data_IF_234869182041
#
_entry.id   IF_234869182041
#
_cell.length_a   1.000
_cell.length_b   1.000
_cell.length_c   1.000
_cell.angle_alpha   90.00
_cell.angle_beta   90.00
_cell.angle_gamma   90.00
#
_symmetry.space_group_name_H-M   'P 1'
#
loop_
_entity.id
_entity.type
_entity.pdbx_description
1 polymer ?
#
# COMPACT_ATOMS: atom_id res chain seq x y z
N UNK A 1 -14.59 53.08 16.10
CA UNK A 1 -13.81 52.00 16.63
C UNK A 1 -14.17 51.09 15.71
N UNK A 2 -13.13 50.82 14.66
CA UNK A 2 -13.47 49.58 13.84
C UNK A 2 -12.73 48.27 13.57
N UNK A 3 -13.30 47.18 13.97
CA UNK A 3 -12.16 46.09 14.38
C UNK A 3 -12.31 45.46 12.95
N UNK A 4 -10.68 44.96 13.28
CA UNK A 4 -10.05 44.77 12.28
C UNK A 4 -10.59 43.17 11.27
N UNK A 5 -11.31 43.24 9.96
CA UNK A 5 -11.38 42.13 9.43
C UNK A 5 -10.15 41.07 8.88
N UNK A 6 -10.11 40.50 9.67
CA UNK A 6 -9.14 39.07 9.55
C UNK A 6 -9.93 38.37 8.14
N UNK A 7 -8.93 38.62 7.06
CA UNK A 7 -8.79 37.97 5.71
C UNK A 7 -8.00 36.66 5.79
N UNK A 8 -8.03 35.77 6.52
CA UNK A 8 -7.55 34.57 6.42
C UNK A 8 -8.07 33.98 5.23
N UNK A 9 -8.43 33.75 4.07
CA UNK A 9 -9.27 33.04 3.25
C UNK A 9 -8.19 31.75 2.96
N UNK A 10 -8.42 30.88 4.13
CA UNK A 10 -8.33 29.32 3.94
C UNK A 10 -9.36 28.84 3.89
N UNK A 11 -9.77 28.35 2.64
CA UNK A 11 -10.80 27.33 2.81
C UNK A 11 -10.37 26.10 3.72
N UNK A 12 -11.46 25.28 3.92
CA UNK A 12 -11.17 24.63 4.71
C UNK A 12 -10.73 23.60 3.74
N UNK A 13 -9.44 23.28 4.07
CA UNK A 13 -8.77 21.87 3.52
C UNK A 13 -9.27 20.75 4.16
N UNK A 14 -9.78 19.54 3.39
CA UNK A 14 -11.01 18.60 3.51
C UNK A 14 -10.00 18.04 4.74
N UNK A 15 -10.71 17.92 6.09
CA UNK A 15 -9.59 17.35 7.35
C UNK A 15 -10.08 15.19 6.77
N UNK A 16 -9.98 15.44 5.14
CA UNK A 16 -10.75 13.36 4.72
C UNK A 16 -9.68 13.24 3.73
N UNK A 17 -8.85 12.19 3.81
CA UNK A 17 -7.93 11.85 2.82
C UNK A 17 -8.05 10.51 2.57
N UNK A 18 -7.46 10.43 1.30
CA UNK A 18 -7.94 8.85 0.61
C UNK A 18 -6.20 8.49 0.74
N UNK A 19 -5.96 6.98 0.98
CA UNK A 19 -4.76 6.25 1.30
C UNK A 19 -4.56 5.29 0.93
N UNK A 20 -3.96 4.66 -0.14
CA UNK A 20 -4.14 3.67 -1.18
C UNK A 20 -3.17 2.87 -0.66
N UNK A 21 -2.82 1.48 -0.22
CA UNK A 21 -1.76 0.46 0.15
C UNK A 21 -0.99 0.27 -1.70
N UNK A 22 -0.41 -0.29 -1.45
CA UNK A 22 0.83 -0.34 -3.19
C UNK A 22 0.57 -1.35 -3.85
N UNK A 23 1.16 -2.57 -2.88
CA UNK A 23 1.45 -4.00 -3.40
C UNK A 23 -0.07 -4.67 -3.04
N UNK A 24 -0.55 -5.47 -4.82
CA UNK A 24 -1.63 -6.29 -4.45
C UNK A 24 -3.18 -5.00 -4.66
N UNK A 25 -2.85 -4.24 -4.23
CA UNK A 25 -4.10 -2.96 -4.45
C UNK A 25 -4.04 -1.82 -5.90
N UNK A 26 -2.94 -1.66 -6.13
CA UNK A 26 -2.52 -0.83 -7.08
C UNK A 26 -1.70 -1.34 -8.07
N UNK A 27 -0.64 -2.35 -7.68
CA UNK A 27 -0.24 -2.92 -8.79
C UNK A 27 -0.14 -4.53 -8.18
N UNK A 28 -0.06 -4.81 -8.97
CA UNK A 28 0.57 -6.74 -8.80
C UNK A 28 1.70 -7.48 -9.43
N UNK A 29 2.38 -6.82 -7.88
CA UNK A 29 3.86 -7.26 -7.74
C UNK A 29 3.93 -8.40 -7.42
N UNK A 30 3.17 -9.32 -6.87
CA UNK A 30 3.56 -10.78 -6.85
C UNK A 30 3.99 -11.70 -7.02
N UNK A 31 3.93 -11.50 -8.86
CA UNK A 31 4.46 -12.41 -9.16
C UNK A 31 6.02 -12.11 -9.56
N UNK A 32 6.49 -10.69 -9.07
CA UNK A 32 8.14 -10.59 -9.10
C UNK A 32 8.43 -10.90 -7.68
N UNK A 33 8.05 -10.60 -6.58
CA UNK A 33 8.50 -11.23 -5.53
C UNK A 33 8.53 -12.64 -5.32
N UNK A 34 7.86 -13.29 -6.24
CA UNK A 34 7.65 -15.15 -6.26
C UNK A 34 8.96 -15.21 -7.11
N UNK A 35 9.14 -14.85 -8.32
CA UNK A 35 10.56 -14.62 -9.04
C UNK A 35 11.79 -14.28 -8.08
N UNK A 36 11.93 -13.17 -7.43
CA UNK A 36 12.93 -13.03 -6.53
C UNK A 36 12.83 -14.30 -5.55
N UNK A 37 11.79 -14.41 -4.55
CA UNK A 37 12.21 -15.13 -4.01
C UNK A 37 12.72 -16.63 -4.15
N UNK A 38 12.36 -17.36 -5.31
CA UNK A 38 12.64 -18.21 -5.72
C UNK A 38 14.38 -18.19 -6.45
N UNK A 39 14.32 -17.11 -7.12
CA UNK A 39 15.91 -16.62 -7.46
C UNK A 39 17.20 -17.17 -6.09
N UNK A 40 16.38 -16.12 -4.80
CA UNK A 40 17.12 -16.17 -3.80
C UNK A 40 17.53 -17.63 -2.91
N UNK A 41 15.98 -18.47 -2.70
CA UNK A 41 16.14 -19.60 -2.74
C UNK A 41 17.08 -20.88 -3.41
N UNK A 42 16.87 -20.66 -4.91
CA UNK A 42 17.90 -21.30 -5.65
C UNK A 42 19.45 -21.03 -4.89
N UNK A 43 19.84 -19.63 -4.47
CA UNK A 43 20.88 -19.45 -4.09
C UNK A 43 21.51 -20.02 -2.83
N UNK A 44 20.39 -20.05 -1.99
CA UNK A 44 20.57 -20.62 -0.53
C UNK A 44 19.94 -22.24 -0.64
N UNK A 45 20.40 -22.89 -2.04
CA UNK A 45 20.34 -24.43 -1.80
C UNK A 45 18.95 -24.89 -1.52
N UNK A 46 17.92 -24.29 -1.97
CA UNK A 46 16.80 -24.82 -1.30
C UNK A 46 15.87 -24.40 -2.16
N UNK A 47 14.38 -25.30 -2.32
CA UNK A 47 13.08 -25.36 -3.06
C UNK A 47 12.03 -23.71 -2.65
N UNK A 48 11.51 -23.23 -3.17
CA UNK A 48 10.35 -22.58 -3.45
C UNK A 48 9.25 -22.78 -4.06
N UNK A 49 8.03 -22.32 -3.40
CA UNK A 49 6.54 -22.93 -4.25
C UNK A 49 5.58 -21.18 -3.90
N UNK A 50 5.15 -21.30 -4.44
CA UNK A 50 3.57 -21.00 -4.68
C UNK A 50 3.11 -20.79 -2.91
N UNK A 51 3.09 -22.14 -2.60
CA UNK A 51 2.61 -22.12 -0.85
C UNK A 51 3.19 -21.62 -0.10
N UNK A 52 4.95 -21.38 -0.17
CA UNK A 52 5.67 -21.13 1.14
C UNK A 52 5.43 -19.45 0.80
N UNK A 53 5.06 -19.00 -0.55
CA UNK A 53 4.54 -17.32 -0.95
C UNK A 53 3.84 -17.02 0.14
N UNK A 54 2.44 -17.39 -0.20
CA UNK A 54 0.96 -17.61 0.79
C UNK A 54 1.48 -17.51 2.40
N UNK A 55 2.44 -18.16 2.32
CA UNK A 55 2.57 -18.28 4.08
C UNK A 55 3.45 -16.43 4.44
N UNK A 56 3.63 -15.51 3.21
CA UNK A 56 4.52 -14.46 3.70
C UNK A 56 3.82 -13.08 3.09
N UNK A 57 2.43 -13.33 2.65
CA UNK A 57 1.61 -12.30 1.87
C UNK A 57 1.40 -10.94 2.88
N UNK A 58 1.55 -10.08 2.47
CA UNK A 58 1.65 -8.80 3.08
C UNK A 58 2.38 -8.52 4.43
N UNK A 59 3.58 -9.70 4.23
CA UNK A 59 4.40 -9.54 5.67
C UNK A 59 5.56 -8.44 5.52
N UNK A 60 6.40 -7.96 6.30
CA UNK A 60 7.22 -7.54 6.23
C UNK A 60 8.65 -8.07 5.97
N UNK A 61 9.93 -7.38 5.29
CA UNK A 61 10.70 -7.87 4.42
C UNK A 61 11.67 -8.38 5.57
N UNK A 62 11.74 -8.81 7.02
CA UNK A 62 12.30 -8.98 8.23
C UNK A 62 11.73 -10.38 8.35
N UNK A 63 10.18 -10.29 8.44
CA UNK A 63 9.33 -11.80 8.22
C UNK A 63 9.82 -13.07 6.95
N UNK A 64 10.16 -12.11 6.00
CA UNK A 64 10.63 -12.82 4.54
C UNK A 64 11.66 -13.53 4.88
N UNK A 65 13.04 -12.38 4.97
CA UNK A 65 14.04 -13.07 5.52
C UNK A 65 14.59 -14.06 6.13
N UNK A 66 13.81 -14.02 7.86
CA UNK A 66 13.53 -15.21 8.87
C UNK A 66 13.20 -16.55 8.26
N UNK A 67 12.03 -16.66 7.41
CA UNK A 67 11.37 -17.61 6.81
C UNK A 67 12.35 -18.13 5.49
N UNK A 68 12.96 -17.53 4.77
CA UNK A 68 13.91 -18.30 4.37
C UNK A 68 15.15 -18.35 4.73
N UNK A 69 15.62 -17.97 5.80
CA UNK A 69 16.87 -18.35 6.93
C UNK A 69 16.80 -19.95 7.18
N UNK A 70 14.79 -19.99 7.57
CA UNK A 70 14.51 -21.46 8.04
C UNK A 70 14.57 -22.44 7.25
N UNK A 71 14.34 -22.20 5.93
CA UNK A 71 14.50 -22.94 4.69
C UNK A 71 16.12 -23.34 4.17
N UNK A 72 16.47 -22.10 4.38
CA UNK A 72 18.19 -22.12 3.78
C UNK A 72 19.22 -23.72 4.09
N UNK A 73 19.40 -24.47 3.02
CA UNK A 73 20.73 -25.02 2.88
C UNK A 73 22.16 -24.51 2.75
N UNK A 74 21.93 -23.43 2.20
CA UNK A 74 23.51 -22.51 2.37
C UNK A 74 23.75 -21.77 3.29
N UNK A 75 24.91 -21.38 4.13
CA UNK A 75 24.80 -20.01 4.86
C UNK A 75 24.25 -18.66 4.24
N UNK A 76 23.83 -17.95 4.98
CA UNK A 76 23.75 -16.81 4.25
C UNK A 76 23.49 -16.30 5.97
N UNK A 77 23.91 -14.68 5.74
CA UNK A 77 23.46 -13.75 6.69
C UNK A 77 21.84 -13.25 6.70
N UNK A 78 21.70 -12.46 7.36
CA UNK A 78 19.77 -12.27 7.21
C UNK A 78 20.40 -10.81 6.44
N UNK A 79 21.21 -10.01 6.17
CA UNK A 79 21.41 -8.78 5.59
C UNK A 79 21.61 -9.08 4.00
N UNK A 80 22.40 -10.11 3.98
CA UNK A 80 22.65 -10.68 2.37
C UNK A 80 21.14 -11.01 1.28
N UNK A 81 19.99 -12.33 2.52
CA UNK A 81 19.42 -12.26 1.67
C UNK A 81 18.48 -10.98 1.54
N UNK A 82 18.05 -10.12 2.41
CA UNK A 82 17.65 -8.71 2.34
C UNK A 82 17.97 -7.90 1.47
N UNK A 83 19.23 -7.75 1.05
CA UNK A 83 19.62 -7.68 -0.42
C UNK A 83 19.35 -8.26 -1.74
N UNK A 84 19.80 -9.30 -1.43
CA UNK A 84 19.25 -9.81 -2.23
C UNK A 84 17.66 -9.91 -3.17
N UNK A 85 16.98 -10.16 -2.18
CA UNK A 85 15.34 -9.74 -2.16
C UNK A 85 14.67 -8.87 -2.81
N UNK A 86 15.80 -6.79 -2.36
CA UNK A 86 15.30 -6.31 -2.67
C UNK A 86 15.79 -6.19 -3.86
N UNK A 87 17.34 -6.04 -4.18
CA UNK A 87 18.40 -5.72 -5.32
C UNK A 87 17.05 -6.89 -6.89
N UNK A 88 16.88 -7.90 -6.50
CA UNK A 88 16.17 -8.78 -7.37
C UNK A 88 14.33 -8.27 -7.68
N UNK A 89 13.82 -8.14 -7.02
CA UNK A 89 12.71 -7.85 -7.11
C UNK A 89 12.35 -6.05 -7.36
N UNK A 90 13.29 -4.93 -7.42
CA UNK A 90 13.48 -3.83 -7.80
C UNK A 90 14.20 -4.13 -9.33
N UNK A 91 14.75 -4.95 -9.38
CA UNK A 91 15.50 -5.02 -10.85
C UNK A 91 14.41 -5.40 -11.32
N UNK A 92 13.39 -6.74 -11.65
CA UNK A 92 12.86 -6.93 -12.24
C UNK A 92 11.53 -6.05 -12.43
N UNK A 93 11.16 -5.08 -11.88
CA UNK A 93 10.47 -4.16 -11.69
C UNK A 93 11.04 -2.82 -12.73
N UNK A 94 12.14 -2.45 -12.99
CA UNK A 94 13.21 -1.53 -13.59
C UNK A 94 13.00 -1.88 -14.99
N UNK A 95 13.19 -3.77 -14.90
CA UNK A 95 13.38 -4.31 -16.60
C UNK A 95 12.23 -4.99 -16.92
N UNK A 96 11.42 -5.26 -16.36
CA UNK A 96 9.91 -5.27 -17.19
C UNK A 96 9.02 -4.64 -16.68
N UNK A 97 9.06 -4.07 -15.82
CA UNK A 97 7.63 -3.14 -15.40
C UNK A 97 7.30 -4.05 -14.17
N UNK A 98 5.62 -3.29 -13.63
CA UNK A 98 4.76 -4.05 -13.28
C UNK A 98 3.29 -3.49 -13.63
N UNK A 99 2.23 -4.42 -13.60
CA UNK A 99 1.02 -4.18 -14.16
C UNK A 99 0.10 -3.48 -12.66
N UNK A 100 -0.40 -2.26 -13.16
CA UNK A 100 -0.93 -1.22 -12.46
C UNK A 100 -2.44 -2.46 -12.93
N UNK A 101 -2.95 -2.70 -11.25
CA UNK A 101 -4.47 -3.18 -10.94
C UNK A 101 -5.38 -2.52 -11.55
N UNK A 102 -6.31 -3.04 -12.40
CA UNK A 102 -7.78 -2.77 -12.75
C UNK A 102 -8.08 -1.30 -12.03
N UNK A 103 -8.82 -0.30 -12.44
CA UNK A 103 -9.44 0.39 -12.12
C UNK A 103 -8.54 1.48 -10.91
N UNK A 104 -7.44 1.56 -11.14
CA UNK A 104 -6.49 1.96 -10.20
C UNK A 104 -5.84 3.22 -10.50
N UNK A 105 -5.63 3.67 -11.56
CA UNK A 105 -5.27 4.88 -12.87
C UNK A 105 -6.40 5.60 -12.31
N UNK A 106 -7.88 4.92 -12.93
CA UNK A 106 -8.99 5.81 -12.99
C UNK A 106 -9.52 6.82 -11.28
N UNK A 107 -9.38 5.84 -10.69
CA UNK A 107 -10.13 6.12 -9.08
C UNK A 107 -8.89 7.21 -8.67
N UNK A 108 -7.80 7.11 -8.70
CA UNK A 108 -6.41 7.93 -8.47
C UNK A 108 -6.71 8.96 -9.10
N UNK A 109 -7.17 9.01 -10.40
CA UNK A 109 -7.48 10.19 -11.11
C UNK A 109 -8.92 10.85 -10.63
N UNK A 110 -10.04 10.40 -10.62
CA UNK A 110 -11.02 11.13 -9.84
C UNK A 110 -10.67 11.81 -8.48
N UNK A 111 -9.81 10.78 -7.81
CA UNK A 111 -9.15 11.34 -6.11
C UNK A 111 -8.69 12.69 -6.46
N UNK A 112 -7.79 12.96 -7.50
CA UNK A 112 -7.00 14.02 -7.92
C UNK A 112 -8.22 15.08 -8.23
N UNK A 113 -8.76 14.64 -8.97
CA UNK A 113 -9.79 15.92 -9.80
C UNK A 113 -10.99 16.00 -8.88
N UNK A 114 -11.29 15.71 -7.40
CA UNK A 114 -12.17 15.88 -6.41
C UNK A 114 -11.15 16.59 -5.60
N UNK A 115 -9.99 16.94 -5.66
CA UNK A 115 -9.24 17.85 -5.10
C UNK A 115 -8.47 17.25 -3.44
N UNK A 116 -8.92 15.66 -3.69
CA UNK A 116 -8.96 14.96 -1.96
C UNK A 116 -7.30 14.84 -2.19
N UNK A 117 -6.97 15.14 -0.65
CA UNK A 117 -5.55 15.25 -0.37
C UNK A 117 -5.40 13.40 -0.17
N UNK A 118 -4.48 12.92 -1.02
CA UNK A 118 -3.94 11.50 -1.07
C UNK A 118 -2.47 10.69 -0.84
N UNK A 119 -2.66 9.74 -0.29
CA UNK A 119 -1.17 9.41 -0.36
C UNK A 119 -1.06 7.57 -0.19
N UNK A 120 0.26 7.24 -1.22
CA UNK A 120 0.72 5.75 -0.87
C UNK A 120 1.00 5.44 0.77
N UNK A 121 0.81 4.37 0.87
CA UNK A 121 1.09 3.61 2.12
C UNK A 121 1.45 2.28 2.27
N UNK A 122 2.59 2.37 1.98
CA UNK A 122 3.09 0.61 1.67
C UNK A 122 4.35 0.23 2.65
N UNK A 123 4.17 -0.99 3.36
CA UNK A 123 5.08 -1.96 3.71
C UNK A 123 6.98 -2.14 3.45
N UNK A 124 6.54 -2.11 1.98
CA UNK A 124 7.73 -1.97 1.20
C UNK A 124 8.53 -1.20 1.09
N UNK A 125 9.92 -1.33 1.05
CA UNK A 125 11.34 -0.22 1.40
C UNK A 125 10.84 0.69 0.33
N UNK A 126 11.32 1.76 0.51
CA UNK A 126 11.97 2.89 -0.75
C UNK A 126 11.83 3.01 -1.94
N UNK A 127 13.57 2.33 -1.88
CA UNK A 127 13.65 2.06 -3.34
C UNK A 127 12.92 0.79 -4.26
N UNK A 128 12.26 0.04 -3.37
CA UNK A 128 10.99 -0.65 -4.79
C UNK A 128 9.73 0.23 -5.06
N UNK A 129 9.61 0.82 -3.60
CA UNK A 129 8.44 1.73 -3.87
C UNK A 129 8.51 2.37 -4.89
N UNK A 130 10.17 3.93 -4.88
CA UNK A 130 10.42 4.33 -5.66
C UNK A 130 11.06 3.62 -7.66
N UNK A 131 10.75 2.43 -7.85
CA UNK A 131 10.99 2.02 -8.64
C UNK A 131 9.38 1.62 -9.64
N UNK A 132 8.90 1.43 -8.32
CA UNK A 132 7.38 1.24 -8.84
C UNK A 132 6.82 2.46 -9.48
N UNK A 133 7.05 3.82 -8.68
CA UNK A 133 6.43 4.74 -9.05
C UNK A 133 6.81 5.07 -10.35
N UNK A 134 8.29 5.36 -10.43
CA UNK A 134 8.69 5.38 -11.93
C UNK A 134 8.45 4.68 -12.81
N UNK A 135 8.19 3.37 -12.28
CA UNK A 135 7.41 2.57 -13.99
C UNK A 135 5.96 2.43 -14.02
N UNK A 136 5.10 3.15 -13.51
CA UNK A 136 3.85 3.12 -13.20
C UNK A 136 2.95 4.80 -13.33
N UNK A 137 3.92 5.14 -13.69
CA UNK A 137 3.60 7.11 -13.56
C UNK A 137 3.05 7.36 -12.55
N UNK A 138 2.31 6.71 -11.52
CA UNK A 138 1.39 7.12 -9.90
C UNK A 138 1.67 8.11 -8.85
N UNK A 139 1.19 9.02 -9.21
CA UNK A 139 1.51 9.94 -7.81
C UNK A 139 0.58 10.05 -6.93
N UNK A 140 1.37 11.07 -6.06
CA UNK A 140 0.67 11.10 -4.45
C UNK A 140 1.01 12.40 -3.88
N UNK A 141 0.47 13.05 -2.83
CA UNK A 141 1.13 14.16 -2.46
C UNK A 141 1.71 14.01 -1.05
N UNK A 142 1.45 12.60 -0.85
CA UNK A 142 2.59 11.86 0.41
C UNK A 142 2.54 10.36 0.04
N UNK A 143 4.11 10.33 0.67
CA UNK A 143 4.34 8.67 0.43
C UNK A 143 5.10 8.60 1.82
N UNK A 144 4.56 6.97 1.91
CA UNK A 144 5.31 6.67 3.80
C UNK A 144 5.35 5.25 3.22
N UNK A 145 6.57 4.52 3.55
CA UNK A 145 7.38 3.15 3.30
C UNK A 145 7.89 2.78 4.51
N UNK A 146 8.08 1.37 4.01
CA UNK A 146 9.25 0.84 5.26
C UNK A 146 9.78 1.70 6.07
N UNK A 147 10.74 2.43 5.64
CA UNK A 147 11.89 3.47 5.94
C UNK A 147 11.27 4.79 6.78
N UNK A 148 9.85 4.76 6.47
CA UNK A 148 9.40 6.00 7.24
C UNK A 148 8.99 5.76 8.69
N UNK A 149 8.93 4.53 8.84
CA UNK A 149 8.29 4.13 10.23
C UNK A 149 8.82 3.21 11.10
N UNK A 150 8.76 3.42 12.49
CA UNK A 150 9.25 2.46 13.38
C UNK A 150 8.71 1.23 13.05
N UNK A 151 7.81 0.91 12.87
CA UNK A 151 6.81 -0.46 13.00
C UNK A 151 5.92 -0.22 11.54
N UNK A 152 5.98 -1.33 10.92
CA UNK A 152 5.18 -1.06 9.72
C UNK A 152 4.04 -2.04 9.91
N UNK A 153 2.60 -2.20 8.93
CA UNK A 153 1.69 -2.84 9.05
C UNK A 153 1.48 -4.25 9.48
N UNK A 154 0.64 -4.57 10.83
CA UNK A 154 -0.34 -4.06 10.84
C UNK A 154 -0.33 -3.14 11.97
N UNK A 155 0.52 -2.10 12.50
CA UNK A 155 0.98 -1.18 12.97
C UNK A 155 0.03 0.11 12.82
N UNK A 156 -0.57 0.45 13.51
CA UNK A 156 -1.48 1.69 12.66
C UNK A 156 -0.25 3.06 12.21
N UNK A 157 1.00 3.16 12.85
CA UNK A 157 2.48 3.95 12.49
C UNK A 157 1.79 4.83 11.18
N UNK A 158 2.48 3.74 10.31
CA UNK A 158 2.08 4.21 8.78
C UNK A 158 1.04 4.96 8.78
N UNK A 159 -0.25 4.79 8.59
CA UNK A 159 -1.54 5.38 8.51
C UNK A 159 -1.59 7.03 9.21
N UNK A 160 -0.74 6.30 9.97
CA UNK A 160 -0.96 7.54 10.98
C UNK A 160 -0.25 9.08 10.75
N UNK A 161 1.23 8.45 9.92
CA UNK A 161 1.70 9.29 9.49
C UNK A 161 1.55 9.68 8.38
N UNK A 162 0.59 8.90 7.76
CA UNK A 162 0.17 9.30 6.41
C UNK A 162 -0.55 10.82 6.33
N UNK A 163 -1.49 10.47 7.40
CA UNK A 163 -2.50 11.48 7.73
C UNK A 163 -1.51 12.79 8.25
N UNK A 164 -0.62 12.54 9.31
CA UNK A 164 -0.21 13.50 9.92
C UNK A 164 0.82 14.79 8.42
N UNK A 165 1.22 13.92 7.15
CA UNK A 165 1.81 14.68 6.27
C UNK A 165 0.49 14.94 5.44
N UNK A 166 -0.26 14.67 5.31
CA UNK A 166 -1.23 15.50 4.76
C UNK A 166 -2.34 16.53 5.34
N UNK A 167 -2.07 16.60 6.25
CA UNK A 167 -2.62 17.47 7.49
C UNK A 167 -4.13 17.11 7.30
N UNK A 168 -4.66 15.75 7.53
CA UNK A 168 -5.67 14.58 7.76
C UNK A 168 -6.29 14.16 9.11
N UNK A 169 -7.32 14.01 9.25
CA UNK A 169 -8.07 13.67 10.55
C UNK A 169 -8.21 11.91 9.97
N UNK A 170 -7.54 10.87 10.40
CA UNK A 170 -7.72 9.30 10.33
C UNK A 170 -9.06 9.07 10.47
N UNK A 171 -9.67 9.94 11.87
CA UNK A 171 -11.05 9.26 11.67
C UNK A 171 -11.91 9.66 10.50
N UNK A 172 -11.77 10.52 9.73
CA UNK A 172 -12.84 11.18 8.89
C UNK A 172 -12.23 10.55 7.14
N UNK A 173 -10.67 9.70 7.48
CA UNK A 173 -10.04 9.70 6.28
C UNK A 173 -10.75 8.12 5.66
N UNK A 174 -10.20 7.69 4.28
CA UNK A 174 -10.36 6.51 3.81
C UNK A 174 -9.17 5.38 3.64
N UNK A 175 -9.04 4.60 4.33
CA UNK A 175 -8.17 3.47 3.40
C UNK A 175 -8.32 2.78 2.61
N UNK A 176 -7.34 2.47 1.87
CA UNK A 176 -8.15 1.14 0.51
C UNK A 176 -6.55 0.30 0.47
N UNK A 177 -7.15 -0.47 0.77
CA UNK A 177 -6.19 -2.12 1.37
C UNK A 177 -6.90 -3.42 0.61
N UNK A 178 -5.84 -4.18 0.34
CA UNK A 178 -5.90 -5.48 -0.09
C UNK A 178 -5.45 -6.44 0.53
N UNK A 179 -4.65 -6.31 1.90
CA UNK A 179 -4.07 -7.64 2.62
C UNK A 179 -4.85 -7.33 4.29
N UNK A 180 -5.20 -8.35 4.86
CA UNK A 180 -5.98 -8.61 6.39
C UNK A 180 -4.70 -7.58 7.33
N UNK A 181 -3.26 -7.14 7.10
CA UNK A 181 -2.17 -6.56 7.90
C UNK A 181 -2.68 -5.40 7.18
N UNK A 182 -2.62 -4.88 6.24
CA UNK A 182 -2.67 -3.62 6.32
C UNK A 182 -4.42 -2.85 6.47
N UNK A 183 -5.35 -3.70 6.43
CA UNK A 183 -7.07 -3.59 6.87
C UNK A 183 -6.86 -3.37 8.44
N UNK A 184 -6.21 -4.30 9.43
CA UNK A 184 -5.66 -4.16 10.98
C UNK A 184 -5.17 -2.98 10.71
N UNK A 185 -4.13 -2.59 9.91
CA UNK A 185 -3.18 -0.96 10.12
C UNK A 185 -4.15 0.21 10.40
N UNK A 186 -4.75 0.28 9.07
CA UNK A 186 -5.66 1.10 8.50
C UNK A 186 -7.26 1.64 10.01
N UNK A 187 -7.40 -0.08 10.21
CA UNK A 187 -8.53 0.22 11.52
C UNK A 187 -7.79 0.75 12.94
N UNK A 188 -6.79 0.55 13.16
CA UNK A 188 -5.90 1.10 14.45
C UNK A 188 -5.66 2.16 14.24
N UNK A 189 -5.51 2.81 12.90
CA UNK A 189 -4.97 4.15 12.69
C UNK A 189 -6.63 4.86 12.99
N UNK A 190 -7.97 4.70 13.19
CA UNK A 190 -9.10 4.83 13.00
C UNK A 190 -9.57 5.16 11.77
N UNK A 191 -9.24 4.49 10.36
CA UNK A 191 -9.63 4.98 9.34
C UNK A 191 -11.16 4.20 9.10
N UNK A 192 -11.67 4.73 7.96
CA UNK A 192 -12.82 4.12 7.16
C UNK A 192 -12.10 2.93 6.66
N UNK A 193 -12.12 2.00 6.01
CA UNK A 193 -11.20 0.76 5.47
C UNK A 193 -12.46 0.59 3.80
N UNK A 194 -11.83 0.54 2.76
CA UNK A 194 -12.26 0.16 1.27
C UNK A 194 -11.15 -1.01 1.47
N UNK A 195 -11.26 -2.48 2.18
CA UNK A 195 -11.18 -3.48 1.43
C UNK A 195 -11.20 -4.10 -0.14
N UNK A 196 -10.19 -4.67 -0.70
CA UNK A 196 -10.30 -4.72 -2.33
C UNK A 196 -9.57 -6.08 -2.41
N UNK A 197 -9.92 -7.38 -1.42
CA UNK A 197 -8.93 -8.69 -1.27
C UNK A 197 -8.10 -9.14 -2.48
N UNK A 198 -7.10 -9.36 -2.24
CA UNK A 198 -5.42 -9.54 -3.89
C UNK A 198 -5.89 -11.32 -3.41
N UNK A 199 -4.97 -11.46 -2.46
CA UNK A 199 -4.78 -12.99 -2.45
C UNK A 199 -5.96 -13.80 -1.72
N UNK A 200 -5.95 -12.99 -0.18
CA UNK A 200 -6.39 -13.31 0.86
C UNK A 200 -7.50 -12.87 1.28
N UNK A 201 -8.75 -13.72 1.54
CA UNK A 201 -10.25 -13.65 1.75
C UNK A 201 -10.33 -12.05 3.23
N UNK A 202 -11.15 -11.47 2.84
CA UNK A 202 -11.41 -10.68 4.20
C UNK A 202 -12.70 -10.05 4.13
N UNK A 203 -12.80 -10.41 5.28
CA UNK A 203 -14.12 -10.24 5.86
C UNK A 203 -15.25 -9.03 6.00
N UNK A 204 -16.14 -8.69 5.94
CA UNK A 204 -17.12 -7.35 6.27
C UNK A 204 -16.96 -7.25 7.40
N UNK A 205 -17.02 -5.68 8.39
CA UNK A 205 -16.70 -5.65 9.55
C UNK A 205 -17.35 -4.08 9.86
N UNK A 206 -18.10 -3.42 11.10
CA UNK A 206 -18.01 -2.05 10.81
C UNK A 206 -17.21 -1.36 10.69
N UNK A 207 -17.21 -0.46 9.97
CA UNK A 207 -16.47 0.69 9.55
C UNK A 207 -15.54 0.12 8.19
N UNK A 208 -16.03 -1.12 7.96
CA UNK A 208 -15.00 -2.01 6.64
C UNK A 208 -16.29 -2.09 5.86
N UNK A 209 -15.58 -1.85 4.22
CA UNK A 209 -16.79 -2.33 3.05
C UNK A 209 -15.46 -3.12 2.49
N UNK A 210 -16.09 -4.08 2.03
CA UNK A 210 -15.36 -4.76 0.68
C UNK A 210 -16.27 -4.97 -0.51
N UNK A 211 -15.23 -4.61 -1.31
CA UNK A 211 -15.57 -5.00 -3.39
C UNK A 211 -14.29 -6.01 -3.86
N UNK A 212 -14.64 -6.01 -4.92
CA UNK A 212 -14.09 -7.13 -5.81
C UNK A 212 -12.60 -6.34 -6.62
N UNK A 213 -13.04 -5.13 -6.70
CA UNK A 213 -12.14 -4.58 -7.67
C UNK A 213 -12.15 -3.05 -7.42
N UNK A 214 -11.08 -2.30 -7.40
CA UNK A 214 -11.07 -0.78 -7.72
C UNK A 214 -12.35 -0.38 -8.96
N UNK A 215 -12.30 -0.62 -9.86
CA UNK A 215 -13.11 -0.41 -10.59
C UNK A 215 -15.03 -0.18 -10.23
N UNK A 216 -15.42 -0.94 -8.88
CA UNK A 216 -16.60 -1.20 -8.40
C UNK A 216 -16.96 0.62 -7.53
N UNK A 217 -15.64 1.77 -7.67
CA UNK A 217 -15.01 2.20 -6.66
C UNK A 217 -15.23 3.78 -7.74
N UNK A 218 -15.90 4.76 -6.76
CA UNK A 218 -15.71 5.98 -7.75
C UNK A 218 -15.38 7.44 -6.80
N UNK A 219 -14.75 8.26 -6.73
CA UNK A 219 -14.62 9.42 -5.96
C UNK A 219 -15.03 10.61 -6.64
N UNK A 220 -15.50 11.57 -5.43
CA UNK A 220 -16.26 12.74 -5.48
C UNK A 220 -15.52 13.38 -3.87
N UNK A 221 -16.07 14.88 -3.91
CA UNK A 221 -15.62 16.34 -2.82
C UNK A 221 -15.85 15.35 -1.60
N UNK A 222 -17.04 14.26 -1.40
CA UNK A 222 -17.00 13.34 -0.04
C UNK A 222 -16.48 12.62 -0.07
N UNK A 223 -15.53 12.13 -0.47
CA UNK A 223 -14.03 10.88 -0.23
C UNK A 223 -14.63 10.03 -1.55
N UNK A 224 -14.28 8.21 -1.21
CA UNK A 224 -14.47 7.20 -1.93
C UNK A 224 -15.42 6.61 -1.36
N UNK A 225 -16.49 5.95 -2.73
CA UNK A 225 -17.71 5.71 -2.26
C UNK A 225 -18.11 4.09 -3.30
N UNK A 226 -18.80 3.62 -3.46
CA UNK A 226 -19.42 2.63 -4.59
C UNK A 226 -19.86 3.11 -6.20
N UNK A 227 -19.49 2.52 -6.92
CA UNK A 227 -20.07 2.54 -8.10
C UNK A 227 -21.55 2.42 -8.16
N UNK A 228 -22.22 3.30 -8.21
CA UNK A 228 -23.97 2.62 -8.46
C UNK A 228 -23.91 1.54 -9.95
N UNK A 229 -24.52 0.40 -9.60
CA UNK A 229 -24.47 -0.80 -10.78
C UNK A 229 -25.37 0.12 -12.07
N UNK A 230 -24.57 0.05 -13.15
CA UNK A 230 -24.74 1.04 -14.38
C UNK A 230 -26.18 1.82 -14.88
N UNK A 231 -26.56 3.17 -14.67
CA UNK A 231 -27.84 3.08 -15.34
C UNK A 231 -27.34 3.01 -16.83
#
# INVERSE_FOLDING_TARGET
MSEPYDSDGSSPRADTAVMFDMDGLLVDSEPLWLDAETAVMARLGADWTPADQVQLLGGSLDRTVRYLLGKARRPASPGQIAEWLMSGVTDLVRDHGVPVRPGARELLAEVAAAGLPHALVTSSEREFMDAVLARTGLSFDALVCANDVSVTKPDPEPYLLAAKLLGADPARSIALEDSPNGVASAEAAGCRVIAVPSLVPIEPAPGRTVVRSLLDLRADASGVSLREPGG
#
